data_IF_851367261225
#
_entry.id   IF_851367261225
#
_cell.length_a   1.000
_cell.length_b   1.000
_cell.length_c   1.000
_cell.angle_alpha   90.00
_cell.angle_beta   90.00
_cell.angle_gamma   90.00
#
_symmetry.space_group_name_H-M   'P 1'
#
loop_
_entity.id
_entity.type
_entity.pdbx_description
1 polymer ?
#
# COMPACT_ATOMS: atom_id res chain seq x y z
N UNK A 1 31.09 10.23 21.88
CA UNK A 1 30.71 9.17 21.64
C UNK A 1 29.13 10.17 21.50
N UNK A 2 29.06 11.28 21.77
CA UNK A 2 27.64 11.96 21.64
C UNK A 2 27.74 12.24 20.25
N UNK A 3 28.37 12.58 18.99
CA UNK A 3 28.23 12.60 17.90
C UNK A 3 27.59 11.25 17.05
N UNK A 4 28.24 10.38 17.67
CA UNK A 4 27.48 8.86 17.05
C UNK A 4 26.24 9.04 17.34
N UNK A 5 25.56 8.89 18.71
CA UNK A 5 24.00 9.19 19.24
C UNK A 5 23.33 9.76 18.63
N UNK A 6 23.76 11.06 18.37
CA UNK A 6 22.94 12.29 17.39
C UNK A 6 22.93 11.65 16.17
N UNK A 7 24.00 10.40 15.74
CA UNK A 7 23.51 10.21 13.91
C UNK A 7 22.75 9.35 13.96
N UNK A 8 22.78 8.24 15.01
CA UNK A 8 21.69 7.04 15.50
C UNK A 8 20.00 7.63 15.61
N UNK A 9 20.01 8.83 16.65
CA UNK A 9 18.98 9.00 16.30
C UNK A 9 18.35 9.51 15.89
N UNK A 10 19.13 10.48 14.77
CA UNK A 10 18.36 11.38 13.47
C UNK A 10 18.26 10.10 12.49
N UNK A 11 19.39 9.06 12.50
CA UNK A 11 18.65 7.88 11.14
C UNK A 11 17.38 6.95 11.81
N UNK A 12 17.04 7.02 12.92
CA UNK A 12 16.09 6.46 13.24
C UNK A 12 14.88 6.96 13.45
N UNK A 13 15.35 8.43 13.70
CA UNK A 13 13.90 9.15 13.62
C UNK A 13 12.91 9.75 11.71
N UNK A 14 14.26 9.58 11.13
CA UNK A 14 13.96 9.53 9.62
C UNK A 14 13.26 8.47 8.91
N UNK A 15 13.87 7.29 9.72
CA UNK A 15 13.24 5.66 9.04
C UNK A 15 11.46 5.64 9.88
N UNK A 16 11.13 6.34 11.18
CA UNK A 16 10.03 6.11 11.75
C UNK A 16 9.25 6.86 11.00
N UNK A 17 9.43 8.25 10.62
CA UNK A 17 8.88 9.07 9.60
C UNK A 17 8.74 8.34 8.23
N UNK A 18 8.96 8.44 7.62
CA UNK A 18 9.17 7.51 6.12
C UNK A 18 8.11 6.22 6.70
N UNK A 19 8.76 5.11 7.60
CA UNK A 19 7.53 4.10 8.04
C UNK A 19 5.79 4.48 8.37
N UNK A 20 5.82 5.96 8.97
CA UNK A 20 4.61 6.54 8.93
C UNK A 20 4.23 7.24 7.97
N UNK A 21 4.67 7.71 7.16
CA UNK A 21 3.84 8.42 5.96
C UNK A 21 3.67 6.90 4.41
N UNK A 22 4.40 5.75 4.96
CA UNK A 22 4.10 4.69 3.57
C UNK A 22 2.78 4.27 4.63
N UNK A 23 2.84 3.65 5.78
CA UNK A 23 1.41 3.16 6.65
C UNK A 23 0.20 3.95 5.95
N UNK A 24 0.45 5.49 6.37
CA UNK A 24 -0.62 6.19 5.70
C UNK A 24 -1.32 5.66 4.42
N UNK A 25 -0.33 6.00 3.23
CA UNK A 25 -0.88 5.53 2.16
C UNK A 25 -1.19 4.24 1.87
N UNK A 26 -0.86 3.10 2.50
CA UNK A 26 -1.56 1.78 2.36
C UNK A 26 -3.00 1.82 3.07
N UNK A 27 -3.00 2.57 4.29
CA UNK A 27 -4.57 2.68 4.42
C UNK A 27 -5.33 3.51 3.91
N UNK A 28 -4.65 4.57 3.62
CA UNK A 28 -5.72 5.32 2.35
C UNK A 28 -5.99 4.40 1.08
N UNK A 29 -5.25 3.26 0.64
CA UNK A 29 -5.48 2.77 -0.16
C UNK A 29 -6.61 1.16 -0.24
N UNK A 30 -6.52 0.77 1.54
CA UNK A 30 -7.42 0.02 1.85
C UNK A 30 -9.37 0.90 2.36
N UNK A 31 -8.62 1.76 2.65
CA UNK A 31 -10.16 2.74 3.32
C UNK A 31 -10.50 2.68 1.46
N UNK A 32 -9.63 3.26 0.53
CA UNK A 32 -10.46 3.30 -1.05
C UNK A 32 -11.30 2.36 -1.09
N UNK A 33 -10.64 1.28 -1.13
CA UNK A 33 -11.38 -0.55 -1.32
C UNK A 33 -12.26 -0.79 -0.89
N UNK A 34 -12.44 0.04 0.68
CA UNK A 34 -13.40 -0.65 1.43
C UNK A 34 -14.86 0.20 1.05
N UNK A 35 -14.41 1.17 0.85
CA UNK A 35 -15.61 2.22 0.02
C UNK A 35 -15.89 2.14 -0.83
N UNK A 36 -15.28 1.36 -2.06
CA UNK A 36 -16.12 0.95 -2.54
C UNK A 36 -16.50 0.17 -3.08
N UNK A 37 -16.48 -1.34 -1.93
CA UNK A 37 -17.35 -2.48 -1.75
C UNK A 37 -18.07 -1.99 -1.50
N UNK A 38 -18.36 -0.99 -0.43
CA UNK A 38 -19.72 -0.47 0.24
C UNK A 38 -20.79 -0.03 -0.36
N UNK A 39 -19.64 1.35 -1.62
CA UNK A 39 -20.76 1.51 -2.97
C UNK A 39 -21.07 0.90 -3.60
N UNK A 40 -20.70 -0.34 -4.02
CA UNK A 40 -21.04 -1.46 -5.36
C UNK A 40 -21.98 -2.00 -4.27
N UNK A 41 -21.85 -2.70 -3.03
CA UNK A 41 -22.90 -3.59 -2.42
C UNK A 41 -23.95 -2.83 -2.31
N UNK A 42 -24.30 -1.98 -1.52
CA UNK A 42 -25.15 -0.59 -1.34
C UNK A 42 -26.30 -0.50 -2.86
N UNK A 43 -25.77 -0.24 -3.35
CA UNK A 43 -26.29 0.21 -5.02
C UNK A 43 -27.04 -1.37 -5.70
N UNK A 44 -26.21 -2.58 -5.26
CA UNK A 44 -26.37 -3.76 -5.50
C UNK A 44 -27.79 -4.25 -4.65
N UNK A 45 -27.64 -3.96 -3.35
CA UNK A 45 -29.08 -4.15 -2.76
C UNK A 45 -30.33 -3.45 -3.15
N UNK A 46 -30.05 -1.85 -3.25
CA UNK A 46 -31.10 -1.00 -2.98
C UNK A 46 -31.38 -1.42 -4.12
N UNK A 47 -30.94 -1.83 -5.53
CA UNK A 47 -31.99 -2.35 -7.29
C UNK A 47 -32.24 -3.60 -7.01
N UNK A 48 -31.63 -4.84 -6.16
CA UNK A 48 -31.88 -6.20 -6.18
C UNK A 48 -33.38 -6.18 -6.19
N UNK A 49 -34.54 -5.60 -5.41
CA UNK A 49 -35.77 -6.07 -5.29
C UNK A 49 -36.89 -5.25 -7.36
N UNK A 50 -36.15 -4.63 -7.46
CA UNK A 50 -36.69 -3.86 -8.46
C UNK A 50 -36.10 -4.20 -9.98
N UNK A 51 -34.97 -4.88 -9.98
CA UNK A 51 -34.53 -5.91 -11.50
C UNK A 51 -35.34 -7.45 -11.68
N UNK A 52 -36.57 -7.11 -12.12
CA UNK A 52 -37.31 -8.21 -12.51
C UNK A 52 -36.56 -9.37 -13.35
N UNK A 53 -35.98 -9.12 -13.96
CA UNK A 53 -35.36 -9.70 -15.29
C UNK A 53 -34.36 -10.85 -14.44
N UNK A 54 -34.51 -12.05 -14.82
CA UNK A 54 -33.28 -12.66 -14.40
C UNK A 54 -32.03 -12.49 -15.29
N UNK A 55 -31.84 -12.17 -16.87
CA UNK A 55 -30.60 -11.64 -17.14
C UNK A 55 -30.12 -10.78 -16.78
N UNK A 56 -30.48 -9.65 -16.44
CA UNK A 56 -30.44 -8.29 -15.83
C UNK A 56 -29.57 -8.31 -14.34
N UNK A 57 -30.31 -9.32 -13.44
CA UNK A 57 -29.55 -9.67 -12.11
C UNK A 57 -27.99 -10.44 -12.37
N UNK A 58 -28.00 -11.57 -13.33
CA UNK A 58 -26.74 -12.13 -13.58
C UNK A 58 -26.01 -10.99 -14.07
N UNK A 59 -26.13 -10.28 -15.15
CA UNK A 59 -24.97 -9.38 -15.73
C UNK A 59 -24.47 -8.59 -14.79
N UNK A 60 -25.55 -7.99 -13.85
CA UNK A 60 -25.18 -6.88 -12.86
C UNK A 60 -24.56 -7.98 -11.38
N UNK A 61 -24.68 -8.85 -10.94
CA UNK A 61 -23.78 -9.76 -10.18
C UNK A 61 -22.43 -9.89 -10.74
N UNK A 62 -22.21 -10.71 -12.08
CA UNK A 62 -21.15 -10.60 -12.61
C UNK A 62 -20.30 -9.49 -12.38
N UNK A 63 -20.89 -8.67 -13.17
CA UNK A 63 -20.27 -6.91 -12.65
C UNK A 63 -19.45 -6.70 -11.92
N UNK A 64 -21.01 -6.56 -10.82
CA UNK A 64 -19.99 -6.13 -9.46
C UNK A 64 -19.23 -6.93 -9.09
N UNK A 65 -19.20 -8.49 -8.84
CA UNK A 65 -18.33 -8.84 -8.61
C UNK A 65 -16.89 -9.14 -9.21
N UNK A 66 -16.92 -8.59 -10.55
CA UNK A 66 -15.94 -8.42 -11.29
C UNK A 66 -15.14 -7.13 -10.64
N UNK A 67 -16.25 -6.43 -10.85
CA UNK A 67 -15.14 -5.04 -9.83
C UNK A 67 -14.60 -4.97 -8.69
N UNK A 68 -15.21 -5.73 -7.92
CA UNK A 68 -14.64 -5.86 -6.82
C UNK A 68 -13.74 -6.37 -6.59
N UNK A 69 -13.47 -7.59 -7.08
CA UNK A 69 -12.13 -8.62 -7.82
C UNK A 69 -11.39 -7.96 -8.18
N UNK A 70 -11.40 -7.11 -9.26
CA UNK A 70 -10.57 -6.50 -10.09
C UNK A 70 -9.48 -5.49 -9.34
N UNK A 71 -10.26 -4.30 -8.18
CA UNK A 71 -10.12 -3.19 -8.20
C UNK A 71 -9.24 -4.00 -6.35
N UNK A 72 -9.71 -5.04 -5.89
CA UNK A 72 -8.88 -5.48 -4.58
C UNK A 72 -7.99 -6.14 -4.95
N UNK A 73 -7.74 -7.27 -6.39
CA UNK A 73 -6.59 -7.51 -6.75
C UNK A 73 -5.26 -6.29 -7.42
N UNK A 74 -5.92 -5.26 -8.25
CA UNK A 74 -5.31 -4.40 -8.40
C UNK A 74 -4.52 -3.08 -7.11
N UNK A 75 -5.10 -3.29 -6.15
CA UNK A 75 -4.67 -3.07 -5.09
C UNK A 75 -3.67 -3.64 -4.03
N UNK A 76 -3.73 -4.63 -4.00
CA UNK A 76 -3.17 -6.08 -3.32
C UNK A 76 -1.91 -6.43 -4.19
N UNK A 77 -1.87 -6.04 -5.42
CA UNK A 77 -0.74 -6.32 -6.28
C UNK A 77 0.11 -4.96 -6.17
N UNK A 78 -0.25 -4.13 -5.85
CA UNK A 78 0.19 -2.77 -5.50
C UNK A 78 1.06 -2.81 -4.20
N UNK A 79 0.15 -3.14 -3.11
CA UNK A 79 0.54 -3.49 -1.85
C UNK A 79 1.83 -4.39 -2.00
N UNK A 80 1.63 -5.48 -2.50
CA UNK A 80 2.66 -6.73 -2.56
C UNK A 80 3.77 -6.78 -3.45
N UNK A 81 3.74 -5.50 -4.91
CA UNK A 81 4.76 -4.74 -5.49
C UNK A 81 5.85 -3.82 -4.54
N UNK A 82 4.96 -3.54 -3.40
CA UNK A 82 6.07 -2.37 -2.67
C UNK A 82 6.57 -3.40 -1.26
N UNK A 83 6.04 -4.48 -1.43
CA UNK A 83 6.79 -5.60 -0.48
C UNK A 83 8.19 -6.23 -1.27
N UNK A 84 7.89 -6.53 -2.32
CA UNK A 84 9.33 -7.09 -3.71
C UNK A 84 10.19 -5.72 -3.62
N UNK A 85 10.11 -4.83 -4.06
CA UNK A 85 11.15 -3.85 -4.44
C UNK A 85 11.45 -2.71 -3.03
N UNK A 86 10.98 -3.51 -1.98
CA UNK A 86 11.95 -2.75 -0.78
C UNK A 86 13.35 -3.40 -0.24
N UNK A 87 13.74 -4.55 -1.19
CA UNK A 87 14.94 -5.19 -0.62
C UNK A 87 15.92 -4.85 -1.93
N UNK A 88 15.36 -4.16 -2.81
CA UNK A 88 16.37 -3.47 -3.79
C UNK A 88 16.76 -2.53 -3.46
N UNK A 89 15.88 -1.54 -3.22
CA UNK A 89 16.37 -0.11 -2.70
C UNK A 89 17.09 -0.12 -1.51
N UNK A 90 16.75 -0.93 -0.71
CA UNK A 90 17.13 -0.19 0.53
C UNK A 90 18.47 -1.20 0.91
N UNK A 91 19.00 -1.64 -0.11
CA UNK A 91 20.44 -2.67 0.09
C UNK A 91 21.23 -1.83 -0.25
N UNK A 92 21.01 -0.78 -1.55
CA UNK A 92 21.73 -0.24 -2.12
C UNK A 92 21.89 0.64 -1.13
N UNK A 93 21.05 1.95 -0.44
CA UNK A 93 21.07 3.21 0.31
C UNK A 93 21.75 2.60 1.20
N UNK A 94 21.38 1.31 2.07
CA UNK A 94 22.72 0.90 3.16
C UNK A 94 23.98 0.61 2.50
N UNK A 95 24.42 0.33 1.43
CA UNK A 95 25.47 0.20 0.91
C UNK A 95 26.66 1.17 0.75
N UNK A 96 25.71 2.46 0.52
CA UNK A 96 25.77 4.09 0.02
C UNK A 96 26.27 4.66 1.76
N UNK A 97 25.84 4.26 2.36
CA UNK A 97 25.68 4.82 4.02
C UNK A 97 27.07 4.10 4.55
N UNK A 98 27.19 2.63 4.15
CA UNK A 98 28.37 2.35 4.65
C UNK A 98 29.73 2.23 3.89
N UNK A 99 29.49 2.98 2.37
CA UNK A 99 30.78 3.35 1.93
C UNK A 99 31.54 4.74 2.21
N UNK A 100 29.82 5.12 2.84
CA UNK A 100 30.49 7.09 3.32
C UNK A 100 31.08 6.80 4.50
N UNK A 101 30.48 5.57 5.21
CA UNK A 101 31.54 5.52 6.40
C UNK A 101 33.14 5.10 6.41
N UNK A 102 33.02 4.12 6.03
CA UNK A 102 34.29 3.83 5.72
C UNK A 102 35.51 4.83 4.64
N UNK A 103 34.48 5.54 4.28
CA UNK A 103 35.56 6.49 3.20
C UNK A 103 36.21 7.51 4.43
N UNK A 104 35.12 8.33 5.69
CA UNK A 104 35.57 8.70 7.06
C UNK A 104 36.34 7.93 7.85
N UNK A 105 36.51 6.36 7.95
CA UNK A 105 37.12 6.07 8.65
C UNK A 105 39.05 5.60 8.42
N UNK A 106 39.11 6.40 6.81
CA UNK A 106 40.22 5.65 6.48
C UNK A 106 41.01 7.30 6.38
N UNK A 107 40.32 8.38 6.57
CA UNK A 107 40.91 9.76 6.57
C UNK A 107 41.09 10.41 8.14
#
# INVERSE_FOLDING_TARGET
MEAIIREEVVTVALQTRIDNMHRRDQIGAIAFVVALWVAVLFVLFDIWPDVTNQGIRAILAAAGILVLLFNTAAIVAMLRHYHGDKHFIYSLDIKHLDQMRLRRARN
#
